data_IF_450490968559
#
_entry.id   IF_450490968559
#
_cell.length_a   1.000
_cell.length_b   1.000
_cell.length_c   1.000
_cell.angle_alpha   90.00
_cell.angle_beta   90.00
_cell.angle_gamma   90.00
#
_symmetry.space_group_name_H-M   'P 1'
#
loop_
_entity.id
_entity.type
_entity.pdbx_description
1 polymer ?
#
# COMPACT_ATOMS: atom_id res chain seq x y z
N UNK A 1 2.75 -17.34 20.02
CA UNK A 1 2.72 -16.20 19.32
C UNK A 1 3.37 -15.18 19.45
N UNK A 2 4.16 -14.80 18.22
CA UNK A 2 4.89 -13.17 18.00
C UNK A 2 3.81 -12.27 18.14
N UNK A 3 4.31 -11.45 18.91
CA UNK A 3 3.37 -9.82 18.85
C UNK A 3 4.26 -9.03 18.07
N UNK A 4 3.55 -7.78 18.08
CA UNK A 4 4.21 -6.81 16.53
C UNK A 4 4.51 -6.31 17.42
N UNK A 5 5.94 -6.00 16.93
CA UNK A 5 7.51 -5.03 17.11
C UNK A 5 7.65 -4.71 15.89
N UNK A 6 8.45 -3.67 16.08
CA UNK A 6 9.17 -2.78 15.14
C UNK A 6 10.24 -2.38 15.41
N UNK A 7 11.69 -2.40 15.08
CA UNK A 7 13.34 -2.50 15.44
C UNK A 7 13.86 -1.73 14.53
N UNK A 8 14.71 -0.55 14.82
CA UNK A 8 15.36 0.07 14.03
C UNK A 8 16.48 -0.41 13.85
N UNK A 9 16.65 -0.95 12.54
CA UNK A 9 18.53 -1.51 12.22
C UNK A 9 19.12 -0.88 12.17
N UNK A 10 19.38 0.33 10.79
CA UNK A 10 19.65 0.84 10.43
C UNK A 10 19.36 2.06 9.87
N UNK A 11 20.24 3.13 9.85
CA UNK A 11 19.53 4.31 8.98
C UNK A 11 21.05 4.78 8.06
N UNK A 12 20.46 5.21 6.83
CA UNK A 12 21.61 5.36 5.91
C UNK A 12 22.66 6.84 6.40
N UNK A 13 23.87 7.24 6.10
CA UNK A 13 24.70 8.02 6.44
C UNK A 13 23.97 9.23 5.90
N UNK A 14 23.40 9.66 4.89
CA UNK A 14 23.57 10.86 4.15
C UNK A 14 21.72 10.81 3.87
N UNK A 15 20.92 10.23 3.83
CA UNK A 15 19.48 10.55 3.90
C UNK A 15 18.87 10.29 4.75
N UNK A 16 17.56 10.11 4.74
CA UNK A 16 16.52 9.76 6.19
C UNK A 16 16.21 8.36 5.78
N UNK A 17 16.52 7.52 5.09
CA UNK A 17 16.35 6.70 4.70
C UNK A 17 16.82 5.01 5.74
N UNK A 18 16.20 4.61 6.26
CA UNK A 18 16.07 3.19 7.36
C UNK A 18 15.86 1.93 7.35
N UNK A 19 16.24 0.83 7.75
CA UNK A 19 15.80 -0.53 7.59
C UNK A 19 15.27 -0.41 8.77
N UNK A 20 13.98 -1.01 9.51
CA UNK A 20 13.37 -1.51 10.46
C UNK A 20 13.34 -2.66 10.41
N UNK A 21 13.10 -3.76 11.16
CA UNK A 21 12.75 -5.07 11.17
C UNK A 21 11.24 -4.75 11.60
N UNK A 22 10.22 -5.65 11.03
CA UNK A 22 8.99 -5.75 11.82
C UNK A 22 8.22 -6.71 12.06
N UNK A 23 7.84 -7.48 13.33
CA UNK A 23 7.57 -8.83 13.17
C UNK A 23 6.67 -8.87 13.85
N UNK A 24 5.25 -9.91 13.21
CA UNK A 24 4.30 -9.97 13.13
C UNK A 24 3.88 -11.25 13.71
N UNK A 25 2.79 -12.14 13.68
CA UNK A 25 2.06 -13.42 14.15
C UNK A 25 2.45 -14.11 12.78
N UNK A 26 2.46 -13.30 11.68
CA UNK A 26 2.73 -14.45 10.43
C UNK A 26 4.20 -14.37 9.56
N UNK A 27 5.20 -13.58 10.29
CA UNK A 27 6.78 -13.66 9.93
C UNK A 27 7.24 -12.26 9.92
N UNK A 28 8.13 -12.12 9.60
CA UNK A 28 8.74 -10.96 10.18
C UNK A 28 9.42 -10.36 8.47
N UNK A 29 9.80 -9.30 8.73
CA UNK A 29 10.03 -8.24 7.33
C UNK A 29 10.83 -6.93 7.12
N UNK A 30 11.59 -7.20 6.38
CA UNK A 30 12.44 -5.53 6.34
C UNK A 30 11.78 -4.87 5.25
N UNK A 31 11.67 -3.42 6.38
CA UNK A 31 11.76 -2.07 5.47
C UNK A 31 13.11 -1.01 4.54
N UNK A 32 12.53 -0.19 3.84
CA UNK A 32 11.65 -0.45 3.01
C UNK A 32 10.95 -1.29 2.31
N UNK A 33 10.12 -1.45 2.40
CA UNK A 33 8.79 -2.45 1.70
C UNK A 33 7.72 -1.85 1.03
N UNK A 34 7.51 -2.90 -0.41
CA UNK A 34 6.55 -2.71 -1.53
C UNK A 34 5.85 -3.86 -0.83
N UNK A 35 4.22 -3.07 -1.03
CA UNK A 35 3.14 -4.21 -0.71
C UNK A 35 1.94 -4.22 -2.32
N UNK A 36 2.48 -5.60 -2.62
CA UNK A 36 1.20 -5.55 -3.90
C UNK A 36 -0.20 -5.61 -3.19
N UNK A 37 -1.19 -4.91 -3.72
CA UNK A 37 -2.77 -4.87 -3.29
C UNK A 37 -2.92 -5.87 -4.16
N UNK A 38 -3.59 -6.69 -2.61
CA UNK A 38 -5.01 -7.70 -3.28
C UNK A 38 -6.10 -7.44 -2.71
N UNK A 39 -7.21 -6.64 -4.20
CA UNK A 39 -8.49 -5.67 -4.34
C UNK A 39 -9.38 -6.83 -3.18
N UNK A 40 -9.21 -8.08 -3.34
CA UNK A 40 -10.26 -9.26 -3.00
C UNK A 40 -9.58 -10.65 -2.84
N UNK A 41 -8.91 -10.05 -1.95
CA UNK A 41 -8.52 -11.46 -1.19
C UNK A 41 -7.28 -12.30 -2.84
N UNK A 42 -6.84 -11.07 -2.53
CA UNK A 42 -5.77 -11.99 -3.83
C UNK A 42 -5.23 -10.76 -4.68
N UNK A 43 -3.88 -11.03 -5.18
CA UNK A 43 -3.38 -10.02 -5.87
C UNK A 43 -3.46 -10.50 -7.41
N UNK A 44 -4.22 -9.33 -8.14
CA UNK A 44 -4.73 -9.73 -9.58
C UNK A 44 -3.61 -10.33 -10.28
N UNK A 45 -3.95 -11.64 -10.63
CA UNK A 45 -2.88 -12.50 -11.75
C UNK A 45 -1.61 -12.72 -11.36
N UNK A 46 -1.42 -13.24 -9.59
CA UNK A 46 -0.17 -13.51 -9.29
C UNK A 46 -0.99 -14.54 -8.12
N UNK A 47 -0.26 -16.03 -7.72
CA UNK A 47 -0.71 -16.63 -7.18
C UNK A 47 0.47 -16.26 -5.63
N UNK A 48 0.01 -16.76 -4.29
CA UNK A 48 0.85 -16.44 -3.73
C UNK A 48 2.65 -16.80 -3.56
N UNK A 49 2.82 -18.14 -4.28
CA UNK A 49 3.88 -18.67 -4.63
C UNK A 49 4.15 -17.08 -5.26
N UNK A 50 4.34 -17.20 -6.25
CA UNK A 50 4.35 -15.96 -7.12
C UNK A 50 4.33 -14.90 -6.63
N UNK A 51 4.38 -14.60 -6.09
CA UNK A 51 4.42 -13.41 -5.33
C UNK A 51 5.80 -13.48 -4.01
N UNK A 52 5.93 -14.40 -3.60
CA UNK A 52 7.16 -14.94 -2.94
C UNK A 52 8.36 -15.35 -3.74
N UNK A 53 8.48 -15.57 -4.74
CA UNK A 53 9.50 -15.82 -6.05
C UNK A 53 9.56 -14.03 -6.12
N UNK A 54 9.25 -13.40 -6.92
CA UNK A 54 8.66 -12.21 -6.83
C UNK A 54 9.52 -11.42 -5.93
N UNK A 55 10.09 -11.53 -4.70
CA UNK A 55 10.05 -10.99 -3.38
C UNK A 55 9.35 -10.40 -2.48
N UNK A 56 8.24 -10.53 -2.43
CA UNK A 56 6.69 -9.67 -1.94
C UNK A 56 7.25 -10.51 -0.14
N UNK A 57 7.22 -9.65 0.99
CA UNK A 57 7.73 -10.06 1.86
C UNK A 57 5.96 -9.74 2.62
N UNK A 58 5.11 -8.93 2.36
CA UNK A 58 4.31 -8.42 2.97
C UNK A 58 3.16 -8.03 1.79
N UNK A 59 1.92 -8.20 1.54
CA UNK A 59 0.89 -7.85 1.20
C UNK A 59 -0.23 -6.77 1.69
N UNK A 60 -1.08 -5.76 0.48
CA UNK A 60 -1.95 -5.57 1.07
C UNK A 60 -3.05 -6.26 0.96
N UNK A 61 -3.40 -7.07 1.54
CA UNK A 61 -4.40 -8.89 1.61
C UNK A 61 -5.62 -8.39 0.91
N UNK A 62 -6.05 -7.41 1.68
CA UNK A 62 -7.78 -6.67 1.41
C UNK A 62 -8.54 -5.02 1.74
N UNK A 63 -8.75 -5.11 1.25
CA UNK A 63 -9.79 -3.38 1.25
C UNK A 63 -11.12 -3.82 2.01
N UNK A 64 -11.45 -3.57 3.27
CA UNK A 64 -12.19 -3.60 4.24
C UNK A 64 -13.63 -3.38 3.44
N UNK A 65 -13.92 -2.15 2.92
CA UNK A 65 -14.74 -2.45 2.09
C UNK A 65 -15.21 -3.36 0.78
N UNK A 66 -14.28 -3.67 0.04
CA UNK A 66 -14.19 -4.93 -1.29
C UNK A 66 -15.27 -6.43 -0.18
N UNK A 67 -14.28 -6.22 0.98
CA UNK A 67 -14.66 -7.67 2.18
C UNK A 67 -15.77 -7.86 2.54
N UNK A 68 -16.48 -6.59 2.41
CA UNK A 68 -17.97 -6.49 3.13
C UNK A 68 -18.71 -6.76 1.77
N UNK A 69 -18.12 -6.57 0.65
CA UNK A 69 -19.30 -6.99 -0.66
C UNK A 69 -19.38 -8.18 -0.72
N UNK A 70 -18.64 -8.70 -1.52
CA UNK A 70 -17.59 -9.95 -2.05
C UNK A 70 -16.43 -10.37 -1.57
N UNK A 71 -15.98 -11.59 -0.91
CA UNK A 71 -17.55 -12.91 -0.67
C UNK A 71 -18.05 -12.08 0.27
N UNK A 72 -18.30 -11.62 1.41
CA UNK A 72 -18.71 -11.50 2.73
C UNK A 72 -17.93 -11.92 3.96
N UNK A 73 -18.21 -11.28 4.75
CA UNK A 73 -17.32 -11.62 6.02
C UNK A 73 -17.69 -12.87 6.56
N UNK A 74 -19.13 -13.38 6.42
CA UNK A 74 -19.39 -14.86 6.31
C UNK A 74 -18.71 -15.90 6.09
N UNK A 75 -18.04 -15.51 4.59
CA UNK A 75 -17.20 -16.59 4.14
C UNK A 75 -15.90 -16.35 4.50
N UNK A 76 -15.55 -15.40 4.73
CA UNK A 76 -14.23 -15.50 5.59
C UNK A 76 -13.77 -16.00 6.82
N UNK A 77 -14.88 -15.91 7.70
CA UNK A 77 -14.79 -16.51 8.76
C UNK A 77 -14.85 -17.86 8.58
N UNK A 78 -15.46 -18.41 8.46
CA UNK A 78 -15.68 -19.93 7.99
C UNK A 78 -14.57 -20.44 7.04
N UNK A 79 -13.91 -19.52 6.27
CA UNK A 79 -12.97 -19.77 5.83
C UNK A 79 -11.57 -20.00 7.01
N UNK A 80 -11.52 -19.67 8.23
CA UNK A 80 -10.52 -19.28 9.13
C UNK A 80 -9.99 -18.02 9.18
N UNK A 81 -10.44 -16.89 8.34
CA UNK A 81 -9.62 -15.66 7.96
C UNK A 81 -9.07 -15.61 6.90
N UNK A 82 -8.83 -14.60 5.86
CA UNK A 82 -7.94 -14.29 5.13
C UNK A 82 -6.77 -15.31 4.60
N UNK A 83 -5.70 -15.16 5.47
CA UNK A 83 -4.85 -16.10 5.33
C UNK A 83 -4.61 -17.27 4.75
N UNK A 84 -5.59 -18.08 5.15
CA UNK A 84 -6.03 -19.71 4.84
C UNK A 84 -6.65 -19.48 3.35
N UNK A 85 -7.69 -18.70 3.58
CA UNK A 85 -8.62 -18.27 2.04
C UNK A 85 -8.10 -17.85 0.87
N UNK A 86 -6.93 -17.43 1.16
CA UNK A 86 -5.77 -16.68 0.06
C UNK A 86 -5.00 -17.54 -0.30
N UNK A 87 -4.86 -18.85 0.71
CA UNK A 87 -3.21 -19.23 0.72
C UNK A 87 -2.14 -18.39 1.09
N UNK A 88 -2.14 -16.92 1.48
CA UNK A 88 -1.12 -16.43 1.76
C UNK A 88 -0.48 -16.71 3.04
N UNK A 89 0.73 -17.30 3.63
CA UNK A 89 1.21 -17.33 5.34
C UNK A 89 1.92 -16.29 5.32
N UNK A 90 2.12 -15.38 4.91
CA UNK A 90 3.53 -14.12 5.13
C UNK A 90 2.24 -12.67 6.06
N UNK A 91 3.09 -11.77 6.54
CA UNK A 91 2.60 -10.97 6.79
C UNK A 91 1.54 -10.14 5.75
N UNK A 92 0.23 -9.61 6.38
CA UNK A 92 -0.54 -9.19 5.78
C UNK A 92 -1.15 -7.56 6.36
N UNK A 93 -1.26 -6.73 5.41
CA UNK A 93 -2.05 -5.35 5.76
C UNK A 93 -3.28 -5.55 4.88
N UNK A 94 -4.37 -4.81 5.60
CA UNK A 94 -5.60 -4.88 5.41
C UNK A 94 -5.91 -2.74 5.47
N UNK A 95 -6.89 -1.96 4.39
CA UNK A 95 -7.01 -1.30 4.88
C UNK A 95 -8.51 -0.67 5.77
N UNK A 96 -8.91 0.35 5.98
CA UNK A 96 -9.59 0.75 6.84
C UNK A 96 -11.32 1.02 5.88
N UNK A 97 -11.17 0.73 5.01
CA UNK A 97 -12.24 1.14 3.75
C UNK A 97 -12.96 2.49 3.67
N UNK A 98 -11.91 3.52 4.28
CA UNK A 98 -11.96 4.77 4.84
C UNK A 98 -11.46 5.63 2.79
N UNK A 99 -10.56 5.00 2.41
CA UNK A 99 -10.44 5.19 0.87
C UNK A 99 -11.76 5.41 -0.04
N UNK A 100 -12.21 4.11 0.15
CA UNK A 100 -13.44 3.66 -1.09
C UNK A 100 -14.64 4.66 -0.63
N UNK A 101 -15.07 4.86 0.78
CA UNK A 101 -15.49 5.70 0.66
C UNK A 101 -15.58 7.12 0.62
N UNK A 102 -14.58 7.50 0.57
CA UNK A 102 -14.08 8.67 -0.43
C UNK A 102 -14.32 8.66 -2.02
N UNK A 103 -13.78 7.73 -2.67
CA UNK A 103 -14.10 7.03 -4.26
C UNK A 103 -15.48 7.22 -4.08
N UNK A 104 -16.60 6.29 -3.85
CA UNK A 104 -17.78 6.55 -3.78
C UNK A 104 -18.61 7.68 -3.33
N UNK A 105 -18.00 8.16 -2.35
CA UNK A 105 -18.65 9.83 -2.05
C UNK A 105 -18.80 10.86 -3.20
N UNK A 106 -18.19 10.73 -4.38
CA UNK A 106 -18.14 11.60 -5.40
C UNK A 106 -19.79 11.18 -6.00
N UNK A 107 -20.28 10.39 -6.06
CA UNK A 107 -21.68 10.12 -6.04
C UNK A 107 -22.49 10.20 -4.13
N UNK A 108 -23.12 10.83 -3.87
CA UNK A 108 -23.88 11.97 -3.31
C UNK A 108 -25.08 10.49 -2.38
N UNK A 109 -25.78 9.66 -3.83
CA UNK A 109 -26.63 8.63 -3.83
C UNK A 109 -25.81 7.32 -3.11
N UNK A 110 -24.68 7.28 -3.77
CA UNK A 110 -23.97 6.02 -3.22
C UNK A 110 -23.33 6.04 -2.13
N UNK A 111 -22.64 7.40 -1.32
CA UNK A 111 -22.54 7.50 0.04
C UNK A 111 -22.37 9.10 0.70
N UNK A 112 -22.80 8.82 1.61
CA UNK A 112 -22.95 9.82 2.78
C UNK A 112 -21.91 9.85 4.20
N UNK A 113 -21.48 10.86 4.62
CA UNK A 113 -20.43 10.83 5.67
C UNK A 113 -21.52 11.68 6.81
N UNK A 114 -21.55 11.22 7.89
CA UNK A 114 -22.16 12.14 8.91
C UNK A 114 -20.65 11.93 10.05
N UNK A 115 -20.81 12.30 11.48
CA UNK A 115 -20.18 12.29 12.44
C UNK A 115 -19.84 10.31 12.89
N UNK A 116 -21.08 10.05 13.03
CA UNK A 116 -20.44 8.52 13.29
C UNK A 116 -20.00 7.85 12.28
N UNK A 117 -20.37 7.67 11.75
CA UNK A 117 -19.26 7.12 10.12
C UNK A 117 -19.74 7.42 8.89
N UNK A 118 -19.50 6.34 7.98
CA UNK A 118 -19.95 7.06 6.28
C UNK A 118 -20.93 5.69 5.91
N UNK A 119 -22.14 6.30 5.44
CA UNK A 119 -23.29 5.14 4.94
C UNK A 119 -23.12 5.08 3.29
N UNK A 120 -22.89 3.59 2.95
CA UNK A 120 -22.95 3.66 1.71
C UNK A 120 -23.64 2.06 1.18
N UNK A 121 -24.49 2.20 -0.30
CA UNK A 121 -25.26 1.14 -0.99
C UNK A 121 -24.22 0.26 -1.69
N UNK A 122 -24.29 -0.83 -0.98
CA UNK A 122 -23.69 -1.94 -2.15
C UNK A 122 -24.05 -1.74 -3.59
N UNK A 123 -22.81 -1.68 -4.96
CA UNK A 123 -23.24 -1.97 -5.97
C UNK A 123 -24.35 -3.17 -6.55
N UNK A 124 -25.19 -2.70 -6.90
CA UNK A 124 -26.36 -4.27 -6.80
C UNK A 124 -27.01 -4.92 -6.02
N UNK A 125 -27.30 -4.08 -4.36
CA UNK A 125 -28.41 -4.66 -3.78
C UNK A 125 -28.72 -3.16 -2.83
N UNK A 126 -30.27 -3.55 -2.42
CA UNK A 126 -30.67 -2.35 -1.62
C UNK A 126 -29.82 -2.27 -0.21
N UNK A 127 -29.01 -3.41 0.13
CA UNK A 127 -28.25 -2.91 1.41
C UNK A 127 -27.67 -1.73 1.92
N UNK A 128 -28.15 -0.98 2.64
CA UNK A 128 -27.37 0.04 3.13
C UNK A 128 -25.99 -0.58 4.29
N UNK A 129 -24.93 -0.23 3.93
CA UNK A 129 -23.64 -0.43 5.14
C UNK A 129 -23.62 0.93 5.70
N UNK A 130 -23.53 0.68 7.24
CA UNK A 130 -22.85 1.99 7.91
C UNK A 130 -21.79 1.71 8.96
N UNK A 131 -20.94 2.06 7.90
CA UNK A 131 -19.31 2.04 8.56
C UNK A 131 -19.26 2.94 9.39
N UNK A 132 -18.84 2.33 10.54
CA UNK A 132 -17.94 3.16 11.79
C UNK A 132 -16.70 3.04 11.87
N UNK A 133 -16.02 3.47 12.85
CA UNK A 133 -14.85 3.05 13.26
C UNK A 133 -14.62 1.76 13.76
N UNK A 134 -15.50 1.02 14.62
CA UNK A 134 -15.57 -0.17 15.70
C UNK A 134 -16.06 -1.27 14.44
N UNK A 135 -17.32 -0.92 13.47
CA UNK A 135 -17.39 -1.76 12.58
C UNK A 135 -16.48 -2.17 11.35
N UNK A 136 -15.52 -1.49 11.11
CA UNK A 136 -14.22 -1.40 10.36
C UNK A 136 -13.15 -2.25 11.12
N UNK A 137 -13.36 -2.35 12.37
CA UNK A 137 -12.20 -2.62 13.10
C UNK A 137 -12.45 -4.30 13.42
N UNK A 138 -13.49 -4.56 13.65
CA UNK A 138 -14.63 -5.57 13.92
C UNK A 138 -14.03 -6.27 12.68
N UNK A 139 -14.44 -5.49 11.16
CA UNK A 139 -14.13 -6.53 9.84
C UNK A 139 -12.93 -6.84 9.66
N UNK A 140 -11.89 -5.96 10.06
CA UNK A 140 -10.44 -6.00 9.91
C UNK A 140 -9.86 -7.33 10.91
N UNK A 141 -10.15 -7.64 12.24
CA UNK A 141 -10.32 -8.54 12.92
C UNK A 141 -10.91 -9.86 12.40
N UNK A 142 -12.24 -9.86 11.83
CA UNK A 142 -12.61 -11.37 11.30
C UNK A 142 -11.93 -11.49 10.02
N UNK A 143 -11.22 -10.26 9.23
CA UNK A 143 -10.03 -10.87 8.07
C UNK A 143 -8.85 -11.25 8.67
N UNK A 144 -8.69 -10.64 9.85
CA UNK A 144 -6.86 -11.63 10.46
C UNK A 144 -5.86 -10.81 9.74
N UNK A 145 -5.92 -9.81 9.17
CA UNK A 145 -4.59 -9.10 8.82
C UNK A 145 -3.85 -9.20 10.33
N UNK A 146 -2.42 -8.62 9.97
CA UNK A 146 -1.22 -8.51 11.24
C UNK A 146 -1.51 -7.25 11.59
N UNK A 147 -1.72 -6.05 9.80
CA UNK A 147 -1.61 -4.59 10.40
C UNK A 147 -2.69 -4.36 10.03
N UNK A 148 -3.75 -3.26 10.94
CA UNK A 148 -5.09 -2.91 10.90
C UNK A 148 -5.13 -1.13 11.06
N UNK A 149 -5.91 -0.90 9.81
CA UNK A 149 -5.62 0.54 9.73
C UNK A 149 -7.13 1.25 10.75
N UNK A 150 -6.41 2.46 11.06
CA UNK A 150 -7.74 2.76 12.04
C UNK A 150 -8.86 3.40 10.53
N UNK A 151 -10.01 3.64 11.10
CA UNK A 151 -10.87 4.49 10.16
C UNK A 151 -10.58 5.86 10.63
N UNK A 152 -10.54 6.29 9.10
CA UNK A 152 -10.36 7.46 8.64
C UNK A 152 -11.18 8.09 7.41
N UNK A 153 -11.37 9.56 7.18
CA UNK A 153 -11.74 10.34 6.29
C UNK A 153 -10.62 11.00 5.39
N UNK A 154 -10.50 10.58 4.17
CA UNK A 154 -9.45 10.88 2.99
C UNK A 154 -10.20 12.01 2.64
N UNK A 155 -9.05 13.30 2.87
CA UNK A 155 -9.10 14.60 2.50
C UNK A 155 -9.25 14.54 0.85
N UNK A 156 -10.02 15.40 -0.02
CA UNK A 156 -10.24 15.43 -1.32
C UNK A 156 -8.79 17.16 -1.83
N UNK A 157 -8.65 17.11 -2.45
CA UNK A 157 -7.75 18.05 -2.90
C UNK A 157 -8.19 19.41 -3.30
N UNK A 158 -9.51 19.69 -3.53
CA UNK A 158 -10.31 20.68 -4.02
C UNK A 158 -10.85 21.44 -2.46
N UNK A 159 -10.88 20.65 -1.44
CA UNK A 159 -11.56 21.24 -0.97
C UNK A 159 -10.25 22.55 0.35
N UNK A 160 -11.56 23.31 0.77
CA UNK A 160 -11.11 24.73 1.33
C UNK A 160 -10.28 24.09 2.86
N UNK A 161 -9.47 25.16 3.11
CA UNK A 161 -9.01 25.25 4.34
C UNK A 161 -10.04 24.29 5.83
N UNK A 162 -11.03 25.01 5.96
CA UNK A 162 -11.69 24.79 6.97
C UNK A 162 -12.37 23.65 6.48
N UNK A 163 -13.05 23.25 5.71
CA UNK A 163 -13.34 21.77 5.56
C UNK A 163 -12.31 20.68 5.54
N UNK A 164 -11.08 20.83 5.20
CA UNK A 164 -9.97 19.74 5.59
C UNK A 164 -9.52 19.72 7.22
N UNK A 165 -9.99 21.02 7.62
CA UNK A 165 -9.59 21.34 9.08
C UNK A 165 -10.63 20.57 10.17
N UNK A 166 -12.25 20.56 9.40
CA UNK A 166 -13.22 19.66 10.33
C UNK A 166 -12.86 18.08 9.53
N UNK A 167 -12.95 17.67 8.65
CA UNK A 167 -12.55 16.60 8.14
C UNK A 167 -11.18 15.80 9.53
N UNK A 168 -10.10 16.40 8.94
CA UNK A 168 -8.88 16.25 10.19
C UNK A 168 -9.82 15.94 11.42
N UNK A 169 -10.25 16.91 12.36
CA UNK A 169 -10.45 16.54 13.16
C UNK A 169 -11.77 15.13 13.65
N UNK A 170 -12.35 15.48 12.56
CA UNK A 170 -13.42 13.81 12.63
C UNK A 170 -12.82 12.81 12.75
N UNK A 171 -11.16 12.68 11.37
CA UNK A 171 -10.26 11.73 11.43
C UNK A 171 -9.55 11.72 13.34
N UNK A 172 -9.57 12.46 13.95
CA UNK A 172 -8.81 12.26 14.87
C UNK A 172 -9.69 11.72 16.25
N UNK A 173 -11.18 12.14 15.74
CA UNK A 173 -12.15 11.50 17.28
C UNK A 173 -12.31 9.84 16.91
N UNK A 174 -12.19 9.40 15.19
CA UNK A 174 -12.38 8.01 15.01
C UNK A 174 -11.51 7.50 15.53
N UNK A 175 -10.37 7.85 15.32
CA UNK A 175 -8.72 7.47 15.69
C UNK A 175 -8.71 7.43 17.09
N UNK A 176 -9.44 7.88 18.29
CA UNK A 176 -9.73 7.61 19.45
C UNK A 176 -10.56 6.04 19.57
N UNK A 177 -11.84 6.08 19.09
CA UNK A 177 -12.85 5.35 19.28
C UNK A 177 -12.15 4.20 18.55
N UNK A 178 -11.34 4.26 17.73
CA UNK A 178 -10.59 2.65 16.94
C UNK A 178 -9.46 2.50 18.15
N UNK A 179 -8.64 3.28 18.92
CA UNK A 179 -7.56 2.63 19.70
C UNK A 179 -8.79 2.12 21.14
N UNK A 180 -9.87 2.91 21.84
CA UNK A 180 -10.35 2.80 23.01
C UNK A 180 -10.85 0.79 22.44
N UNK A 181 -11.62 0.61 21.31
CA UNK A 181 -11.84 -0.25 21.05
C UNK A 181 -10.94 -1.65 20.54
N UNK A 182 -9.72 -1.03 19.97
CA UNK A 182 -8.53 -2.07 19.61
C UNK A 182 -8.24 -2.30 21.19
N UNK A 183 -8.40 -1.84 22.13
CA UNK A 183 -7.58 -1.85 23.71
C UNK A 183 -8.55 -2.99 24.03
N UNK A 184 -9.94 -2.90 24.14
CA UNK A 184 -10.98 -3.85 24.35
C UNK A 184 -10.34 -4.99 23.60
N UNK A 185 -10.31 -5.26 22.83
CA UNK A 185 -10.00 -6.37 21.64
C UNK A 185 -8.94 -6.38 20.78
N UNK A 186 -7.78 -6.39 21.77
CA UNK A 186 -6.48 -6.64 21.02
C UNK A 186 -5.95 -7.78 19.94
N UNK A 187 -6.91 -8.54 19.75
CA UNK A 187 -6.99 -9.67 18.71
C UNK A 187 -7.86 -9.83 17.54
N UNK A 188 -6.75 -10.83 16.62
CA UNK A 188 -8.06 -10.78 15.62
C UNK A 188 -9.37 -12.09 16.31
N UNK A 189 -9.99 -12.63 14.77
CA UNK A 189 -11.05 -13.25 15.41
C UNK A 189 -10.11 -14.76 15.76
N UNK A 190 -9.39 -14.75 15.71
CA UNK A 190 -8.30 -16.26 15.29
C UNK A 190 -7.22 -16.02 16.17
N UNK A 191 -7.26 -15.20 17.61
CA UNK A 191 -5.92 -15.04 18.40
C UNK A 191 -5.12 -14.45 18.41
N UNK A 192 -4.29 -13.81 17.12
CA UNK A 192 -3.30 -13.57 17.11
C UNK A 192 -3.72 -11.81 17.20
N UNK A 193 -2.62 -11.39 18.09
CA UNK A 193 -2.18 -9.96 17.79
C UNK A 193 -1.76 -8.96 16.60
N UNK A 194 -2.95 -7.86 16.54
CA UNK A 194 -2.77 -7.42 15.63
C UNK A 194 -2.36 -5.77 15.61
N UNK A 195 -1.65 -5.49 15.37
CA UNK A 195 -1.04 -3.83 15.19
C UNK A 195 -1.95 -3.12 14.46
N UNK A 196 -2.36 -1.44 15.50
CA UNK A 196 -3.46 -0.95 14.16
C UNK A 196 -2.43 0.52 13.95
N UNK A 197 -2.42 1.03 13.09
CA UNK A 197 -1.85 2.36 12.35
C UNK A 197 -2.98 3.05 12.32
N UNK A 198 -2.17 4.73 12.73
CA UNK A 198 -2.86 6.09 13.09
C UNK A 198 -2.45 6.44 11.47
N UNK A 199 -3.62 7.34 11.26
CA UNK A 199 -3.70 8.38 9.53
C UNK A 199 -3.25 9.35 9.94
N UNK A 200 -2.37 10.04 8.79
CA UNK A 200 -2.15 11.69 9.28
C UNK A 200 -3.06 11.68 7.95
N UNK A 201 -4.11 13.25 8.57
CA UNK A 201 -4.71 13.57 7.24
C UNK A 201 -4.49 15.11 7.49
N UNK A 202 -4.95 15.85 6.39
CA UNK A 202 -4.72 17.20 6.96
C UNK A 202 -4.54 18.15 5.20
N UNK A 203 -5.04 17.08 4.55
CA UNK A 203 -4.91 17.97 2.69
C UNK A 203 -3.52 18.64 2.39
N UNK A 204 -3.08 19.69 1.20
CA UNK A 204 -2.18 20.33 1.21
C UNK A 204 -1.98 21.36 1.60
N UNK A 205 -2.45 21.10 3.12
CA UNK A 205 -2.17 22.69 4.27
C UNK A 205 -0.73 21.82 4.78
N UNK A 206 -0.23 22.56 5.31
CA UNK A 206 1.16 22.20 6.42
C UNK A 206 0.50 22.50 7.55
N UNK A 207 -0.05 23.43 7.96
CA UNK A 207 -0.09 23.24 9.24
C UNK A 207 -0.98 22.60 9.80
N UNK A 208 -2.06 21.65 9.05
CA UNK A 208 -3.30 21.24 9.32
C UNK A 208 -2.28 19.41 9.52
N UNK A 209 -1.07 19.40 8.58
CA UNK A 209 -0.46 17.98 8.27
C UNK A 209 0.50 18.20 9.74
N UNK A 210 0.60 19.35 10.16
CA UNK A 210 1.83 19.11 11.20
C UNK A 210 0.95 18.87 12.88
N UNK A 211 -0.58 19.74 12.52
CA UNK A 211 -1.30 19.78 13.88
C UNK A 211 -1.95 18.21 13.77
N UNK A 212 -1.87 17.36 12.92
CA UNK A 212 -2.49 15.74 12.61
C UNK A 212 -1.19 15.10 12.73
N UNK A 213 -0.51 15.13 12.18
CA UNK A 213 0.72 14.40 13.14
C UNK A 213 1.25 14.43 14.30
N UNK A 214 1.17 15.50 14.89
CA UNK A 214 1.48 15.28 16.49
C UNK A 214 0.22 14.78 17.18
N UNK A 215 -0.89 14.95 16.85
CA UNK A 215 -2.22 14.38 17.29
C UNK A 215 -2.18 12.46 16.90
N UNK A 216 -1.92 12.13 15.77
CA UNK A 216 -1.68 11.07 15.81
C UNK A 216 -0.57 9.99 16.48
N UNK A 217 0.73 10.61 16.77
CA UNK A 217 1.69 10.62 17.46
C UNK A 217 1.48 10.53 18.85
N UNK A 218 0.71 11.45 19.54
CA UNK A 218 0.62 11.35 21.05
C UNK A 218 -0.62 10.42 21.18
N UNK A 219 -1.10 9.60 20.32
CA UNK A 219 -1.93 9.01 20.88
C UNK A 219 -1.07 7.12 20.75
N UNK A 220 0.27 7.39 20.34
CA UNK A 220 1.01 6.31 20.46
C UNK A 220 0.26 4.97 19.76
N UNK A 221 -0.07 5.07 18.19
CA UNK A 221 -0.36 3.40 17.34
C UNK A 221 0.78 2.99 17.05
N UNK A 222 0.41 1.83 16.80
CA UNK A 222 2.17 0.92 16.72
C UNK A 222 2.87 1.38 15.27
N UNK A 223 1.87 2.40 14.49
CA UNK A 223 2.54 2.57 12.99
C UNK A 223 2.07 3.98 12.66
N UNK A 224 1.95 4.80 12.20
CA UNK A 224 1.93 6.11 11.60
C UNK A 224 1.86 5.86 9.76
N UNK A 225 0.97 6.05 9.44
CA UNK A 225 0.46 5.82 7.97
C UNK A 225 0.21 7.49 7.46
N UNK A 226 0.43 8.02 6.23
CA UNK A 226 0.17 9.36 5.71
C UNK A 226 -0.67 9.13 4.34
N UNK A 227 -2.20 9.36 5.16
CA UNK A 227 -3.21 9.82 3.26
C UNK A 227 -3.63 10.61 3.40
N UNK A 228 -4.49 10.71 2.39
CA UNK A 228 -4.89 12.43 1.38
C UNK A 228 -5.07 11.42 0.08
N UNK A 229 -5.70 12.36 -1.19
CA UNK A 229 -5.95 12.01 -2.59
C UNK A 229 -5.10 12.75 -3.29
N UNK A 230 -4.14 14.10 -2.63
CA UNK A 230 -2.36 13.94 -2.87
C UNK A 230 -1.41 12.68 -2.90
N UNK A 231 -1.45 12.36 -1.77
CA UNK A 231 -0.09 11.65 -1.27
C UNK A 231 -0.28 10.09 -2.18
N UNK A 232 1.11 10.20 -3.12
CA UNK A 232 1.34 8.77 -3.90
C UNK A 232 0.94 9.53 -5.38
N UNK A 233 -0.55 10.58 -6.14
CA UNK A 233 0.05 10.61 -7.22
C UNK A 233 0.26 12.03 -7.64
N UNK A 234 0.92 13.35 -7.00
CA UNK A 234 1.82 14.47 -6.77
C UNK A 234 2.96 13.98 -5.69
N UNK A 235 3.81 13.45 -6.39
CA UNK A 235 5.23 13.17 -5.59
C UNK A 235 5.94 14.21 -4.90
N UNK A 236 5.42 15.46 -5.62
CA UNK A 236 6.19 16.80 -5.54
C UNK A 236 5.51 16.90 -4.27
N UNK A 237 3.97 17.45 -4.68
CA UNK A 237 3.68 17.36 -3.32
C UNK A 237 3.32 16.54 -2.01
N UNK A 238 3.62 15.31 -2.34
CA UNK A 238 4.11 13.65 -1.51
C UNK A 238 4.93 14.13 -0.55
N UNK A 239 6.07 14.42 -1.20
CA UNK A 239 7.33 14.91 -0.45
C UNK A 239 7.45 15.22 0.48
N UNK A 240 6.89 17.08 -0.07
CA UNK A 240 6.69 17.92 0.94
C UNK A 240 6.03 17.88 2.53
N UNK A 241 4.83 17.17 2.01
CA UNK A 241 4.07 16.58 3.02
C UNK A 241 4.97 15.81 4.30
N UNK A 242 5.63 15.04 3.62
CA UNK A 242 6.88 14.15 4.47
C UNK A 242 7.62 15.10 5.04
N UNK A 243 8.24 15.98 4.34
CA UNK A 243 9.31 16.91 5.16
C UNK A 243 8.36 17.66 6.00
N UNK A 244 7.22 18.33 5.96
CA UNK A 244 6.41 19.20 6.72
C UNK A 244 6.65 18.38 8.69
N UNK A 245 5.70 17.11 8.34
CA UNK A 245 5.84 16.33 9.18
C UNK A 245 6.44 15.58 10.10
N UNK A 246 7.57 15.00 9.37
CA UNK A 246 9.00 14.48 9.80
C UNK A 246 9.18 14.63 11.18
N UNK A 247 9.43 15.47 11.36
CA UNK A 247 9.69 16.15 13.00
C UNK A 247 8.96 15.50 14.45
N UNK A 248 7.60 15.37 13.52
CA UNK A 248 6.49 14.49 14.64
C UNK A 248 6.69 13.40 14.72
N UNK A 249 6.96 12.52 13.78
CA UNK A 249 7.14 11.05 13.08
C UNK A 249 7.90 10.06 13.82
N UNK A 250 7.52 9.61 14.82
CA UNK A 250 8.42 8.79 15.98
C UNK A 250 9.52 7.61 15.08
N UNK A 251 11.08 7.70 15.75
CA UNK A 251 11.89 6.95 14.90
C UNK A 251 11.75 5.16 14.89
N UNK A 252 11.08 4.93 16.09
CA UNK A 252 10.69 3.49 16.71
C UNK A 252 9.80 2.49 15.97
N UNK A 253 9.15 3.50 15.17
CA UNK A 253 7.92 3.37 14.73
C UNK A 253 7.88 3.63 13.36
N UNK A 254 7.31 2.24 12.28
CA UNK A 254 6.98 2.00 10.82
C UNK A 254 6.38 3.42 10.28
N UNK A 255 6.64 4.03 9.14
CA UNK A 255 5.88 4.82 8.38
C UNK A 255 5.52 4.84 6.83
N UNK A 256 4.10 4.68 6.58
CA UNK A 256 3.76 3.96 5.60
C UNK A 256 3.16 5.24 5.12
N UNK A 257 3.41 5.51 3.94
CA UNK A 257 2.58 6.01 2.52
C UNK A 257 1.59 5.18 1.96
N UNK A 258 0.58 5.89 1.98
CA UNK A 258 -0.36 4.95 1.07
C UNK A 258 -0.44 5.48 -0.24
N UNK A 259 -0.59 4.54 -1.37
CA UNK A 259 -0.67 4.67 -2.01
C UNK A 259 0.49 5.08 -3.44
N UNK A 260 1.59 5.13 -2.88
CA UNK A 260 2.77 5.31 -3.51
C UNK A 260 3.55 4.05 -4.34
N UNK A 261 3.66 4.53 -5.69
CA UNK A 261 4.14 3.07 -6.57
C UNK A 261 4.14 3.78 -8.18
N UNK A 262 3.28 4.51 -8.55
CA UNK A 262 3.54 4.41 -9.67
C UNK A 262 4.46 4.14 -10.36
N UNK A 263 5.49 4.68 -10.17
CA UNK A 263 7.30 4.57 -10.73
C UNK A 263 7.67 4.04 -9.85
N UNK A 264 8.92 3.05 -9.87
CA UNK A 264 9.69 2.49 -9.58
C UNK A 264 10.56 3.80 -8.42
N UNK A 265 10.58 4.88 -9.42
CA UNK A 265 11.24 6.12 -8.81
C UNK A 265 10.70 6.53 -7.41
N UNK A 266 9.25 6.67 -7.68
CA UNK A 266 8.10 7.32 -6.30
C UNK A 266 8.90 6.45 -5.36
N UNK A 267 9.09 5.38 -4.69
CA UNK A 267 9.61 4.44 -3.52
C UNK A 267 10.91 4.76 -3.32
N UNK A 268 12.27 5.07 -4.56
CA UNK A 268 13.29 5.41 -4.08
C UNK A 268 13.17 7.43 -3.07
N UNK A 269 12.31 7.95 -3.79
CA UNK A 269 12.21 9.45 -3.27
C UNK A 269 11.67 9.36 -2.65
N UNK A 270 10.25 8.66 -2.06
CA UNK A 270 9.67 8.56 -0.05
C UNK A 270 10.78 7.97 0.75
N UNK A 271 11.70 7.12 0.48
CA UNK A 271 12.34 6.45 1.36
C UNK A 271 13.24 7.33 1.65
N UNK A 272 14.37 8.25 0.44
CA UNK A 272 15.14 8.63 0.94
C UNK A 272 14.83 10.41 2.60
N UNK A 273 13.06 10.32 2.50
CA UNK A 273 12.81 11.14 3.41
C UNK A 273 11.93 10.66 4.50
N UNK A 274 12.57 9.01 4.65
CA UNK A 274 12.26 8.17 5.73
C UNK A 274 11.02 7.65 6.04
N UNK A 275 10.47 7.16 4.85
CA UNK A 275 9.32 6.31 4.86
C UNK A 275 9.43 4.61 4.50
N UNK A 276 8.74 4.04 5.32
CA UNK A 276 9.23 2.42 5.09
C UNK A 276 8.56 1.56 4.44
N UNK A 277 7.04 2.11 4.00
CA UNK A 277 6.03 1.20 3.89
C UNK A 277 5.63 1.91 2.63
N UNK A 278 5.25 1.14 1.86
CA UNK A 278 4.15 1.89 0.93
C UNK A 278 3.19 0.77 -0.17
N UNK A 279 2.32 0.86 -0.49
CA UNK A 279 1.73 0.27 -1.57
C UNK A 279 1.15 0.93 -3.03
N UNK A 280 0.92 0.41 -3.99
CA UNK A 280 -0.18 0.56 -5.01
C UNK A 280 -0.34 -0.56 -6.58
N UNK A 281 -1.44 -0.38 -6.32
CA UNK A 281 -2.47 -1.17 -7.45
C UNK A 281 -1.62 -0.91 -8.87
N UNK A 282 -0.92 0.21 -9.13
CA UNK A 282 -0.21 0.43 -10.32
C UNK A 282 0.68 -0.81 -11.11
N UNK A 283 1.18 -1.66 -10.26
CA UNK A 283 1.87 -2.26 -10.70
C UNK A 283 1.49 -3.23 -11.49
N UNK A 284 0.51 -4.17 -10.92
CA UNK A 284 -0.32 -5.12 -11.47
C UNK A 284 -1.33 -4.36 -12.62
N UNK A 285 -2.20 -3.38 -12.03
CA UNK A 285 -2.96 -2.73 -12.87
C UNK A 285 -2.33 -2.32 -14.03
N UNK A 286 -1.01 -1.59 -14.61
CA UNK A 286 -0.61 -1.62 -15.52
C UNK A 286 -0.04 -2.29 -16.36
N UNK A 287 0.52 -3.36 -15.15
CA UNK A 287 0.89 -4.34 -16.37
C UNK A 287 -0.37 -5.07 -17.11
N UNK A 288 -1.11 -5.48 -16.84
CA UNK A 288 -2.58 -5.79 -17.22
C UNK A 288 -2.91 -5.22 -18.53
N UNK A 289 -2.58 -3.92 -18.39
CA UNK A 289 -2.96 -2.45 -19.63
C UNK A 289 -1.57 -2.53 -20.47
N UNK A 290 -0.61 -3.61 -20.23
CA UNK A 290 0.57 -3.70 -21.72
C UNK A 290 1.70 -2.55 -20.99
N UNK A 291 1.69 -1.74 -19.51
CA UNK A 291 2.90 -0.81 -19.24
C UNK A 291 3.72 -1.69 -18.62
N UNK A 292 4.72 -2.19 -18.92
CA UNK A 292 6.03 -2.75 -18.26
C UNK A 292 7.12 -1.80 -17.75
N UNK A 293 7.24 -1.57 -16.35
CA UNK A 293 8.56 -0.72 -15.53
C UNK A 293 10.07 -1.79 -16.90
N UNK A 294 10.66 -0.24 -16.91
CA UNK A 294 12.23 -0.76 -17.75
C UNK A 294 12.90 0.37 -17.47
N UNK A 295 14.03 0.00 -16.76
CA UNK A 295 15.37 0.61 -16.67
C UNK A 295 16.18 0.03 -15.95
N UNK A 296 17.07 0.74 -15.28
CA UNK A 296 18.67 0.71 -14.26
C UNK A 296 17.99 1.14 -13.23
N UNK A 297 18.34 0.40 -11.91
CA UNK A 297 19.00 1.06 -10.99
C UNK A 297 20.45 1.13 -10.80
N UNK A 298 20.34 2.56 -10.70
CA UNK A 298 21.99 3.19 -10.69
C UNK A 298 22.36 4.56 -9.29
N UNK A 299 23.91 4.54 -9.11
CA UNK A 299 23.83 5.00 -7.68
C UNK A 299 23.89 6.29 -8.54
N UNK A 300 23.54 7.37 -8.05
CA UNK A 300 23.51 8.94 -8.03
C UNK A 300 23.96 9.91 -6.84
N UNK A 301 25.32 10.04 -6.79
CA UNK A 301 25.63 10.57 -5.67
C UNK A 301 25.89 9.61 -4.14
N UNK A 302 25.06 9.85 -3.38
CA UNK A 302 24.83 9.04 -2.22
C UNK A 302 23.72 8.15 -1.95
N UNK A 303 22.89 7.77 -3.11
CA UNK A 303 21.34 7.43 -3.17
C UNK A 303 21.47 7.02 -4.94
N UNK A 304 20.01 5.99 -4.63
CA UNK A 304 19.54 5.59 -5.91
C UNK A 304 18.87 6.17 -7.00
N UNK A 305 19.03 6.31 -8.16
CA UNK A 305 17.85 6.56 -8.91
C UNK A 305 17.33 5.52 -9.92
N UNK A 306 16.19 5.55 -10.41
CA UNK A 306 15.92 4.53 -11.31
C UNK A 306 16.01 5.36 -12.60
N UNK A 307 16.76 4.83 -13.62
CA UNK A 307 17.28 5.76 -14.45
C UNK A 307 16.53 4.57 -15.28
N UNK A 308 16.21 5.48 -16.46
CA UNK A 308 15.00 5.08 -17.62
C UNK A 308 15.53 5.66 -19.20
N UNK A 309 15.47 5.35 -20.35
CA UNK A 309 15.28 5.91 -21.37
C UNK A 309 13.60 6.37 -21.68
N UNK A 310 12.92 5.62 -21.24
CA UNK A 310 11.39 6.13 -21.28
C UNK A 310 10.57 6.55 -19.67
N UNK A 311 9.55 7.11 -20.59
CA UNK A 311 9.07 8.17 -19.48
C UNK A 311 8.38 7.19 -19.12
N UNK A 312 8.22 7.96 -17.49
CA UNK A 312 7.80 7.31 -16.53
C UNK A 312 7.98 6.02 -16.24
N UNK A 313 9.36 5.67 -16.68
CA UNK A 313 10.46 4.49 -16.67
C UNK A 313 9.66 3.38 -16.86
N UNK A 314 8.84 3.13 -18.03
CA UNK A 314 8.12 2.29 -18.82
C UNK A 314 7.66 2.09 -19.81
N UNK A 315 7.70 0.94 -20.98
CA UNK A 315 7.56 0.57 -22.10
C UNK A 315 6.49 0.38 -22.30
N UNK A 316 6.01 0.90 -23.45
CA UNK A 316 3.91 0.07 -23.79
C UNK A 316 4.38 -1.53 -24.68
N UNK A 317 4.34 -2.50 -24.31
CA UNK A 317 4.97 -3.99 -25.10
C UNK A 317 3.70 -3.95 -26.34
N UNK A 318 2.50 -2.97 -26.28
CA UNK A 318 1.98 -3.45 -27.39
C UNK A 318 2.23 -2.53 -28.48
N UNK A 319 3.46 -1.34 -28.61
CA UNK A 319 3.75 -0.68 -29.82
C UNK A 319 4.64 -1.60 -30.92
N UNK A 320 4.27 -1.29 -32.11
CA UNK A 320 4.81 -2.05 -32.73
C UNK A 320 6.25 -2.56 -32.95
N UNK A 321 7.25 -1.90 -32.77
CA UNK A 321 8.87 -1.80 -32.38
C UNK A 321 9.25 -3.11 -31.31
N UNK A 322 8.27 -3.46 -30.83
CA UNK A 322 8.33 -4.50 -30.27
C UNK A 322 8.02 -6.30 -30.95
N UNK A 323 7.63 -6.12 -31.93
CA UNK A 323 7.05 -7.38 -32.73
C UNK A 323 7.95 -7.90 -32.72
N UNK A 324 9.22 -7.60 -33.27
CA UNK A 324 10.25 -8.25 -33.49
C UNK A 324 11.19 -8.22 -32.12
N UNK A 325 11.30 -7.66 -31.55
CA UNK A 325 12.29 -7.51 -30.33
C UNK A 325 12.36 -8.39 -29.46
N UNK A 326 14.00 -9.71 -29.74
CA UNK A 326 13.64 -10.66 -29.00
C UNK A 326 14.60 -10.41 -27.45
N UNK A 327 14.87 -9.29 -27.53
CA UNK A 327 15.05 -9.15 -26.11
C UNK A 327 14.14 -9.36 -25.01
N UNK A 328 14.43 -9.33 -23.80
CA UNK A 328 13.80 -9.28 -22.43
C UNK A 328 13.58 -8.26 -22.08
N UNK A 329 12.55 -7.79 -21.38
CA UNK A 329 12.13 -6.42 -20.70
C UNK A 329 13.38 -5.69 -20.06
N UNK A 330 13.73 -6.26 -19.41
CA UNK A 330 15.43 -5.71 -18.83
C UNK A 330 16.66 -7.11 -18.78
N UNK A 331 17.05 -6.97 -19.00
CA UNK A 331 18.60 -7.72 -19.56
C UNK A 331 18.86 -8.40 -17.97
N UNK A 332 19.39 -6.89 -17.47
CA UNK A 332 19.16 -7.50 -15.81
C UNK A 332 18.51 -7.77 -14.63
N UNK A 333 16.90 -8.31 -15.50
CA UNK A 333 16.06 -8.53 -14.22
C UNK A 333 16.20 -9.63 -14.10
N UNK A 334 15.77 -10.00 -12.68
CA UNK A 334 16.26 -11.86 -12.64
C UNK A 334 14.43 -12.39 -12.22
N UNK A 335 13.61 -11.63 -12.51
CA UNK A 335 12.21 -12.33 -12.68
C UNK A 335 11.96 -13.32 -13.09
N UNK A 336 11.08 -14.34 -13.33
CA UNK A 336 10.95 -15.17 -14.16
C UNK A 336 10.61 -15.05 -15.58
N UNK A 337 9.89 -13.75 -15.98
CA UNK A 337 9.46 -13.25 -16.87
C UNK A 337 10.60 -13.07 -17.92
N UNK A 338 11.61 -12.26 -17.26
CA UNK A 338 12.81 -11.51 -18.47
C UNK A 338 13.37 -12.84 -18.44
N UNK A 339 13.31 -13.42 -17.80
CA UNK A 339 14.33 -15.06 -18.10
C UNK A 339 14.09 -15.70 -19.05
N UNK A 340 12.64 -15.52 -19.31
CA UNK A 340 12.10 -16.81 -20.10
C UNK A 340 11.81 -16.11 -21.54
N UNK A 341 11.11 -15.31 -21.34
CA UNK A 341 9.94 -14.72 -22.44
C UNK A 341 10.96 -13.43 -22.92
N UNK A 342 10.94 -12.91 -24.21
CA UNK A 342 11.56 -11.92 -25.04
C UNK A 342 10.37 -10.66 -25.44
N UNK A 343 10.81 -9.68 -25.60
CA UNK A 343 9.36 -8.45 -25.97
C UNK A 343 8.36 -8.82 -27.08
N UNK A 344 8.93 -9.47 -27.76
CA UNK A 344 8.30 -9.54 -28.89
C UNK A 344 6.89 -10.98 -28.40
N UNK A 345 7.85 -11.88 -27.80
CA UNK A 345 6.52 -13.10 -26.78
C UNK A 345 5.82 -12.18 -26.47
N UNK A 346 6.04 -11.26 -24.93
CA UNK A 346 4.92 -10.71 -25.22
C UNK A 346 4.67 -9.78 -25.68
N UNK A 347 4.73 -9.02 -26.60
CA UNK A 347 3.85 -7.98 -27.68
C UNK A 347 2.95 -8.76 -27.90
N UNK A 348 3.23 -10.12 -28.66
CA UNK A 348 2.20 -10.79 -29.32
C UNK A 348 1.23 -11.58 -28.09
N UNK A 349 1.48 -11.97 -27.12
CA UNK A 349 0.41 -12.05 -25.99
C UNK A 349 -0.83 -11.18 -25.85
N UNK A 350 -0.05 -10.22 -25.42
CA UNK A 350 -0.93 -8.86 -25.06
C UNK A 350 -1.52 -8.50 -26.67
N UNK A 351 -1.10 -8.52 -27.72
CA UNK A 351 -2.46 -8.23 -28.58
C UNK A 351 -3.35 -9.19 -29.21
N UNK A 352 -3.19 -10.27 -28.47
CA UNK A 352 -3.94 -11.50 -28.46
C UNK A 352 -5.05 -11.26 -27.15
N UNK A 353 -4.43 -10.75 -26.28
CA UNK A 353 -5.45 -10.64 -25.25
C UNK A 353 -5.37 -11.77 -24.45
N UNK A 354 -4.55 -12.80 -24.56
CA UNK A 354 -3.60 -13.86 -23.48
C UNK A 354 -4.23 -13.41 -22.02
N UNK A 355 -4.71 -14.46 -21.44
CA UNK A 355 -4.83 -14.27 -20.06
C UNK A 355 -2.88 -14.45 -19.77
N UNK A 356 -2.35 -15.30 -20.21
CA UNK A 356 -0.77 -15.33 -19.62
C UNK A 356 -0.35 -14.38 -19.67
N UNK A 357 -0.37 -13.23 -20.64
CA UNK A 357 -0.01 -11.83 -21.05
C UNK A 357 -0.01 -11.29 -19.91
N UNK A 358 -1.36 -11.43 -19.05
CA UNK A 358 -1.18 -10.75 -17.60
C UNK A 358 -0.75 -10.87 -16.62
N UNK A 359 -0.55 -12.72 -16.47
CA UNK A 359 0.06 -12.68 -15.55
C UNK A 359 1.56 -12.88 -15.69
N UNK A 360 2.43 -13.38 -16.74
CA UNK A 360 3.86 -12.72 -17.01
C UNK A 360 3.91 -11.19 -16.63
N UNK A 361 3.15 -10.14 -17.49
CA UNK A 361 3.55 -9.10 -17.13
C UNK A 361 3.26 -8.47 -15.47
N UNK A 362 2.63 -8.83 -14.83
CA UNK A 362 2.11 -8.92 -13.12
C UNK A 362 3.49 -9.37 -12.53
N UNK A 363 3.86 -10.07 -12.89
CA UNK A 363 5.45 -11.23 -11.72
C UNK A 363 6.53 -10.00 -12.38
N UNK A 364 6.14 -9.52 -13.33
CA UNK A 364 7.42 -8.62 -13.61
C UNK A 364 7.12 -7.73 -13.54
N UNK A 365 6.04 -6.51 -13.16
CA UNK A 365 5.99 -5.65 -12.47
C UNK A 365 6.11 -5.43 -10.71
N UNK A 366 5.98 -6.48 -10.42
CA UNK A 366 5.56 -6.56 -9.07
C UNK A 366 7.30 -6.83 -8.58
N UNK A 367 8.40 -7.88 -9.61
CA UNK A 367 9.24 -7.73 -8.85
C UNK A 367 10.29 -6.86 -9.06
N UNK A 368 9.62 -6.05 -9.99
CA UNK A 368 10.73 -4.63 -10.13
C UNK A 368 10.95 -3.88 -8.85
N UNK A 369 9.33 -3.81 -8.22
CA UNK A 369 8.93 -2.62 -7.06
C UNK A 369 9.82 -3.57 -5.78
N UNK A 370 9.98 -4.63 -5.65
CA UNK A 370 10.66 -5.51 -4.59
C UNK A 370 12.11 -5.41 -4.83
N UNK A 371 12.57 -5.18 -6.45
CA UNK A 371 14.14 -5.69 -6.54
C UNK A 371 14.63 -4.00 -5.71
N UNK A 372 13.60 -3.45 -6.22
CA UNK A 372 13.98 -1.67 -5.32
C UNK A 372 13.98 -1.64 -4.07
N UNK A 373 13.73 -2.15 -3.37
CA UNK A 373 12.88 -2.09 -2.13
C UNK A 373 14.67 -3.10 -1.61
N UNK A 374 14.76 -4.23 -2.10
CA UNK A 374 16.37 -5.10 -2.00
C UNK A 374 17.31 -4.16 -2.05
N UNK A 375 17.86 -3.55 -2.97
CA UNK A 375 18.49 -2.51 -3.51
C UNK A 375 18.87 -1.40 -2.30
N UNK A 376 17.87 -0.90 -2.14
CA UNK A 376 17.38 0.57 -0.93
C UNK A 376 17.77 -0.57 0.03
N UNK A 377 17.70 -1.33 0.66
CA UNK A 377 18.35 -2.71 1.84
C UNK A 377 19.80 -2.37 1.89
N UNK A 378 19.98 -2.83 0.22
CA UNK A 378 21.65 -3.38 0.35
C UNK A 378 22.50 -2.01 0.65
N UNK A 379 22.13 -0.97 -0.01
CA UNK A 379 22.66 0.36 0.36
C UNK A 379 22.49 1.04 1.38
N UNK A 380 21.57 0.67 2.44
CA UNK A 380 21.36 1.34 3.94
C UNK A 380 22.73 0.42 4.72
N UNK A 381 22.14 -0.78 4.79
CA UNK A 381 23.39 -1.46 4.94
C UNK A 381 24.74 -1.47 5.06
N UNK A 382 25.68 -0.99 3.38
CA UNK A 382 26.21 -0.80 3.18
C UNK A 382 27.06 0.55 3.62
N UNK A 383 26.15 1.47 4.29
CA UNK A 383 26.54 2.79 4.20
C UNK A 383 26.90 3.18 5.31
#
# INVERSE_FOLDING_TARGET
>A
MNKFSSELIKKHAYTKARVTRISTPHGDFLTPVFMPVGTRAGVNNMTPRELLEAGSQIVLGGNTYHMLCAPGMSVIEKAGGMHPFMGWHGPMLTDSGGFQVFSLSKNKEICSIDEEGAHFRLPGSTRLIHMTPEMSLETQKIIGADIIMAFDQCTPDHCSREEVKRIMKRTHRWLRQSIDYHQKYPTSRYGATQALFGIVQGGIYEDLRQESADFITSMNPDGIAIGGETVGFNMKTTIDIIRWINKYLPENKPRYTMGVGMSPQDLLDVVAEGIDMFDCVAPTRNARHGSLYCGELIKEGNWLRFASPYENARIQIKKACFASDLEPIMPSCTCYTCQHHSRAFLHHLSKQRANLFTALASIHNVHVMNEVCAKMRDLIFSS
#
